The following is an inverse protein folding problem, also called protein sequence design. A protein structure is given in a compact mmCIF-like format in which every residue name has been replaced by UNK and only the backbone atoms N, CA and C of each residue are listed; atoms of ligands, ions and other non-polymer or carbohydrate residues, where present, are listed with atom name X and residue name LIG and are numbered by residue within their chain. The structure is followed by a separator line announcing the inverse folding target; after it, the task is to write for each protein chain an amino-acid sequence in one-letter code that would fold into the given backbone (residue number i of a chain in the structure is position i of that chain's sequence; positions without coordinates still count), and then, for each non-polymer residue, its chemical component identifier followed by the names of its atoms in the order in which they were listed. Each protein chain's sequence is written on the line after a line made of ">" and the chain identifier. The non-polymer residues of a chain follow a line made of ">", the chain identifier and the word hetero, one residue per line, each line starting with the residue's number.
data_IF_956542784216
#
_entry.id   IF_956542784216
#
_cell.length_a   1.000
_cell.length_b   1.000
_cell.length_c   1.000
_cell.angle_alpha   90.00
_cell.angle_beta   90.00
_cell.angle_gamma   90.00
#
_symmetry.space_group_name_H-M   'P 1'
#
loop_
_entity.id
_entity.type
_entity.pdbx_description
1 polymer ?
#
# COMPACT_ATOMS: atom_id res chain seq x y z
N UNK A 1 -0.67 -7.14 16.24
CA UNK A 1 -1.40 -5.37 16.88
C UNK A 1 -2.62 -4.94 15.96
N UNK A 2 -3.75 -4.09 16.42
CA UNK A 2 -4.28 -3.59 15.49
C UNK A 2 -4.05 -2.74 15.36
N UNK A 3 -4.24 -1.78 14.01
CA UNK A 3 -4.28 -0.19 13.73
C UNK A 3 -4.20 0.89 14.56
N UNK A 4 -5.27 0.69 15.42
CA UNK A 4 -5.41 0.93 17.04
C UNK A 4 -4.57 1.43 17.38
N UNK A 5 -3.76 -0.02 18.04
CA UNK A 5 -2.64 -0.19 18.97
C UNK A 5 -1.60 0.32 18.35
N UNK A 6 -1.32 1.27 17.45
CA UNK A 6 -0.08 2.02 17.23
C UNK A 6 0.22 3.15 18.00
N UNK A 7 1.09 3.18 18.41
CA UNK A 7 1.23 4.07 19.68
C UNK A 7 2.18 5.84 18.82
N UNK A 8 1.93 6.82 19.49
CA UNK A 8 1.84 7.93 19.30
C UNK A 8 3.53 7.71 18.57
N UNK A 9 4.05 8.93 18.23
CA UNK A 9 5.40 9.35 17.76
C UNK A 9 5.97 8.38 17.57
N UNK A 10 5.43 7.16 16.85
CA UNK A 10 6.35 5.73 16.12
C UNK A 10 6.41 6.45 14.47
N UNK A 11 7.19 5.69 13.66
CA UNK A 11 7.48 5.46 12.60
C UNK A 11 6.68 4.09 11.92
N UNK A 12 5.78 4.61 11.02
CA UNK A 12 5.18 3.37 10.39
C UNK A 12 4.99 3.19 8.80
N UNK A 13 5.75 2.03 8.25
CA UNK A 13 5.57 1.69 6.78
C UNK A 13 3.93 1.10 6.48
N UNK A 14 3.49 1.74 5.31
CA UNK A 14 2.23 1.49 5.14
C UNK A 14 1.95 0.34 3.72
N UNK A 15 1.59 -0.79 3.61
CA UNK A 15 1.48 -1.64 2.69
C UNK A 15 0.03 -0.77 1.72
N UNK A 16 0.36 -1.23 0.78
CA UNK A 16 -0.89 -0.91 -0.32
C UNK A 16 -2.39 -1.17 0.04
N UNK A 17 -2.66 -2.41 0.82
CA UNK A 17 -4.00 -2.57 1.09
C UNK A 17 -4.62 -1.84 1.99
N UNK A 18 -3.66 -1.12 2.46
CA UNK A 18 -4.46 -0.12 4.10
C UNK A 18 -4.82 1.23 3.15
N UNK A 19 -4.04 1.74 2.49
CA UNK A 19 -4.02 2.93 1.26
C UNK A 19 -5.08 2.27 0.61
N UNK A 20 -5.80 1.43 0.07
CA UNK A 20 -7.05 1.15 -1.34
C UNK A 20 -7.79 0.67 -0.11
N UNK A 21 -7.99 -0.17 1.10
CA UNK A 21 -9.33 0.01 1.88
C UNK A 21 -9.71 1.26 1.96
N UNK A 22 -8.58 2.51 2.81
CA UNK A 22 -9.32 3.62 2.88
C UNK A 22 -9.80 4.20 1.39
N UNK A 23 -9.10 4.82 0.75
CA UNK A 23 -10.02 5.02 -0.87
C UNK A 23 -10.82 4.63 -1.53
N UNK A 24 -10.92 3.10 -1.41
CA UNK A 24 -12.30 2.47 -1.51
C UNK A 24 -13.72 2.53 -0.82
N UNK A 25 -13.19 3.08 0.44
CA UNK A 25 -14.25 3.43 1.30
C UNK A 25 -14.43 2.23 2.35
N UNK A 26 -13.46 1.35 2.22
CA UNK A 26 -13.64 -0.07 2.75
C UNK A 26 -13.40 -0.62 4.28
N UNK A 27 -12.70 0.31 5.30
CA UNK A 27 -12.23 0.32 6.19
C UNK A 27 -12.12 1.68 6.95
N UNK A 28 -12.94 2.11 7.94
CA UNK A 28 -12.98 3.03 9.20
C UNK A 28 -11.40 2.94 9.75
N UNK A 29 -11.20 1.91 10.13
CA UNK A 29 -9.80 1.40 11.04
C UNK A 29 -8.99 1.79 9.95
N UNK A 30 -8.64 1.49 8.79
CA UNK A 30 -7.89 2.46 7.73
C UNK A 30 -7.54 3.67 7.59
N UNK A 31 -8.75 4.01 7.61
CA UNK A 31 -9.38 5.83 7.89
C UNK A 31 -8.90 6.42 8.73
N UNK A 32 -9.29 6.08 10.15
CA UNK A 32 -8.74 6.38 11.06
C UNK A 32 -6.93 6.47 11.47
N UNK A 33 -6.98 5.17 11.28
CA UNK A 33 -5.35 5.25 10.97
C UNK A 33 -4.66 6.55 10.65
N UNK A 34 -4.75 6.48 9.40
CA UNK A 34 -4.71 7.53 8.17
C UNK A 34 -4.78 8.71 8.79
N UNK A 35 -6.07 9.16 9.18
CA UNK A 35 -6.05 10.53 9.51
C UNK A 35 -5.16 10.55 11.14
N UNK A 36 -4.63 9.90 11.79
CA UNK A 36 -3.71 10.13 12.78
C UNK A 36 -2.21 10.46 12.14
N UNK A 37 -2.19 9.32 10.97
CA UNK A 37 -0.69 10.25 9.94
C UNK A 37 -0.74 11.19 9.64
N UNK A 38 -1.93 11.83 9.32
CA UNK A 38 -2.30 13.34 8.58
C UNK A 38 -2.30 14.31 9.69
N UNK A 39 -3.03 14.32 10.89
CA UNK A 39 -2.45 14.88 12.29
C UNK A 39 -0.91 15.13 12.62
N UNK A 40 -0.12 14.32 12.26
CA UNK A 40 1.14 14.39 13.20
C UNK A 40 0.96 13.58 13.91
N UNK A 41 0.29 12.35 14.41
CA UNK A 41 0.36 11.67 15.91
C UNK A 41 1.57 10.71 15.23
N UNK A 42 1.26 10.14 13.98
CA UNK A 42 2.45 8.88 13.97
C UNK A 42 3.20 9.68 12.39
N UNK A 43 4.33 9.06 12.39
CA UNK A 43 5.15 9.27 11.11
C UNK A 43 4.88 7.70 10.06
N UNK A 44 4.10 8.03 9.07
CA UNK A 44 3.86 7.46 8.25
C UNK A 44 5.45 7.56 6.71
N UNK A 45 4.97 6.11 5.84
CA UNK A 45 6.02 5.89 5.25
C UNK A 45 5.46 5.32 4.41
N UNK A 46 5.79 5.26 2.73
CA UNK A 46 5.60 3.96 2.08
C UNK A 46 6.69 3.82 0.54
N UNK A 47 6.12 3.23 -0.24
CA UNK A 47 7.34 3.02 -0.72
C UNK A 47 6.51 3.50 -2.72
N UNK A 48 7.25 3.94 -3.02
CA UNK A 48 6.94 4.14 -4.98
C UNK A 48 6.29 2.56 -5.46
N UNK A 49 6.92 1.42 -4.79
CA UNK A 49 6.35 0.65 -5.31
C UNK A 49 4.98 0.92 -5.43
N UNK A 50 4.59 0.54 -4.16
CA UNK A 50 3.55 0.78 -3.23
C UNK A 50 2.52 1.53 -4.26
N UNK A 51 3.16 3.42 -4.44
CA UNK A 51 1.91 3.77 -4.85
C UNK A 51 1.55 3.49 -6.23
N UNK A 52 2.47 2.72 -7.11
CA UNK A 52 1.99 1.94 -8.06
C UNK A 52 0.89 0.97 -8.34
N UNK A 53 1.20 0.51 -7.08
CA UNK A 53 0.11 -0.79 -6.71
C UNK A 53 -1.48 -0.16 -6.28
N UNK A 54 -0.88 0.37 -5.53
CA UNK A 54 -2.60 1.37 -4.77
C UNK A 54 -3.29 2.14 -6.22
N UNK A 55 -2.17 2.61 -7.40
CA UNK A 55 -2.95 3.63 -8.52
C UNK A 55 -3.04 2.68 -9.45
N UNK A 56 -2.86 0.98 -9.65
CA UNK A 56 -3.24 -0.02 -10.37
C UNK A 56 -4.68 -0.55 -9.95
N UNK A 57 -4.98 -0.98 -8.49
CA UNK A 57 -5.72 -1.38 -7.91
C UNK A 57 -7.73 -0.20 -7.87
N UNK A 58 -7.14 1.54 -7.49
CA UNK A 58 -7.80 2.04 -7.14
C UNK A 58 -8.37 2.26 -9.01
N UNK A 59 -7.37 2.54 -10.10
CA UNK A 59 -7.62 2.32 -11.30
C UNK A 59 -9.35 1.14 -11.74
N UNK A 60 -8.40 -0.45 -11.51
CA UNK A 60 -9.76 -1.29 -11.16
C UNK A 60 -11.15 -1.12 -10.64
N UNK A 61 -11.00 -0.35 -9.28
CA UNK A 61 -12.13 -0.13 -9.17
C UNK A 61 -12.77 1.12 -9.20
N UNK A 62 -12.20 1.88 -10.06
CA UNK A 62 -13.05 2.75 -10.69
C UNK A 62 -13.44 2.49 -12.11
N UNK A 63 -13.17 1.92 -12.79
CA UNK A 63 -13.46 1.14 -13.98
C UNK A 63 -14.75 -0.02 -13.80
N UNK A 64 -14.93 -0.46 -12.44
CA UNK A 64 -16.35 -1.15 -12.29
C UNK A 64 -17.15 -0.61 -11.98
N UNK A 65 -16.50 0.63 -11.45
CA UNK A 65 -18.07 1.78 -10.64
C UNK A 65 -18.41 2.45 -12.13
N UNK A 66 -17.64 2.27 -13.10
CA UNK A 66 -18.19 2.91 -14.51
C UNK A 66 -19.16 2.24 -15.36
N UNK A 67 -19.72 0.89 -14.96
CA UNK A 67 -20.31 0.09 -15.42
C UNK A 67 -19.50 -0.28 -16.74
N UNK A 68 -18.47 0.04 -17.01
CA UNK A 68 -17.57 -0.59 -18.12
C UNK A 68 -17.63 -2.23 -18.17
N UNK A 69 -17.99 -2.61 -20.15
CA UNK A 69 -18.26 -4.04 -20.13
C UNK A 69 -16.67 -4.93 -19.86
N UNK A 70 -15.98 -4.79 -18.65
CA UNK A 70 -14.58 -5.14 -18.48
C UNK A 70 -14.64 -6.60 -17.80
N UNK A 71 -15.79 -7.29 -17.28
CA UNK A 71 -16.13 -8.87 -16.73
C UNK A 71 -15.27 -9.33 -15.86
N UNK A 72 -14.76 -10.25 -15.88
CA UNK A 72 -14.03 -11.24 -14.43
C UNK A 72 -12.94 -10.54 -14.47
N UNK A 73 -12.10 -10.12 -15.49
CA UNK A 73 -10.80 -10.05 -15.69
C UNK A 73 -10.54 -8.42 -16.24
N UNK A 74 -10.94 -7.18 -15.40
CA UNK A 74 -10.70 -6.03 -15.75
C UNK A 74 -9.72 -5.56 -16.00
N UNK A 75 -8.57 -5.90 -15.60
CA UNK A 75 -6.45 -5.50 -15.92
C UNK A 75 -6.73 -5.91 -17.50
N UNK A 76 -7.01 -7.65 -17.65
CA UNK A 76 -6.64 -7.78 -18.84
C UNK A 76 -7.77 -7.29 -20.24
N UNK A 77 -9.04 -6.88 -19.83
CA UNK A 77 -9.97 -6.27 -21.01
C UNK A 77 -9.06 -4.20 -21.13
N UNK A 78 -9.08 -3.79 -19.89
CA UNK A 78 -8.18 -2.30 -19.89
C UNK A 78 -7.32 -2.47 -20.74
N UNK A 79 -6.39 -3.39 -20.92
CA UNK A 79 -5.34 -3.35 -21.67
C UNK A 79 -5.50 -3.17 -22.94
N UNK A 80 -6.78 -4.15 -23.83
CA UNK A 80 -7.09 -4.56 -24.79
C UNK A 80 -8.22 -3.11 -25.80
N UNK A 81 -8.25 -2.18 -24.71
CA UNK A 81 -9.15 -0.64 -24.53
C UNK A 81 -8.74 0.35 -23.98
N UNK A 82 -7.79 0.76 -25.11
CA UNK A 82 -6.79 1.99 -24.44
C UNK A 82 -8.20 3.32 -23.86
N UNK A 83 -8.73 3.29 -24.97
CA UNK A 83 -9.98 4.26 -24.79
C UNK A 83 -10.74 4.48 -24.03
N UNK A 84 -11.19 3.00 -23.20
CA UNK A 84 -12.00 3.39 -21.48
C UNK A 84 -10.60 3.57 -20.46
N UNK A 85 -9.79 2.97 -21.01
CA UNK A 85 -8.47 3.53 -19.61
C UNK A 85 -8.42 5.24 -19.79
N UNK A 86 -8.09 5.83 -21.22
CA UNK A 86 -8.13 7.18 -21.12
C UNK A 86 -9.17 8.21 -20.31
N UNK A 87 -10.47 7.07 -19.96
CA UNK A 87 -11.62 7.81 -19.37
C UNK A 87 -11.46 7.94 -17.58
N UNK A 88 -10.26 6.74 -17.13
CA UNK A 88 -10.49 6.99 -15.76
C UNK A 88 -9.52 7.74 -15.61
N UNK A 89 -10.19 8.62 -14.51
CA UNK A 89 -9.00 9.93 -13.75
C UNK A 89 -8.82 9.88 -12.15
N UNK A 90 -10.14 9.07 -11.32
CA UNK A 90 -10.02 9.16 -10.07
C UNK A 90 -8.86 8.57 -9.30
N UNK A 91 -8.28 7.49 -10.19
CA UNK A 91 -7.35 6.51 -9.56
C UNK A 91 -6.09 7.57 -9.14
N UNK A 92 -5.98 8.18 -9.95
CA UNK A 92 -4.99 9.47 -9.72
C UNK A 92 -4.57 10.26 -8.98
N UNK A 93 -6.02 11.22 -8.79
CA UNK A 93 -5.81 12.20 -7.39
C UNK A 93 -6.55 11.63 -6.52
N UNK A 94 -6.80 9.84 -6.11
CA UNK A 94 -6.14 9.21 -5.28
C UNK A 94 -5.01 9.16 -4.33
N UNK A 95 -4.25 8.73 -5.35
CA UNK A 95 -2.72 8.43 -4.93
C UNK A 95 -2.48 9.90 -4.69
N UNK A 96 -2.74 11.35 -5.79
CA UNK A 96 -2.05 12.06 -5.33
C UNK A 96 -2.32 13.32 -3.89
N UNK A 97 -2.76 12.10 -3.24
CA UNK A 97 -3.71 12.75 -1.61
C UNK A 97 -2.13 12.17 -0.80
N UNK A 98 -1.97 10.93 -0.74
CA UNK A 98 -1.19 10.06 -0.16
C UNK A 98 0.31 10.93 0.42
N UNK A 99 1.17 11.85 -0.48
CA UNK A 99 1.97 12.34 0.04
C UNK A 99 1.43 13.94 1.35
N UNK A 100 0.31 14.38 0.52
CA UNK A 100 -0.36 15.55 1.01
C UNK A 100 -1.26 15.12 2.49
N UNK A 101 -1.09 13.62 2.40
CA UNK A 101 -1.91 13.49 4.07
C UNK A 101 -0.61 12.70 4.58
N UNK A 102 0.86 13.57 4.72
CA UNK A 102 1.89 13.47 5.66
C UNK A 102 2.57 12.43 5.22
N UNK A 103 2.16 11.26 4.35
CA UNK A 103 3.19 10.09 4.53
C UNK A 103 4.45 10.30 3.51
N UNK A 104 5.40 10.14 3.77
CA UNK A 104 6.57 10.03 2.86
C UNK A 104 7.05 8.89 1.55
N UNK A 105 6.69 9.30 0.84
CA UNK A 105 7.11 8.14 0.01
C UNK A 105 8.86 7.89 -0.21
N UNK A 106 9.11 6.35 -0.04
CA UNK A 106 10.55 6.61 -0.27
C UNK A 106 10.50 6.26 -1.72
N UNK A 107 11.70 6.67 -2.35
CA UNK A 107 12.19 6.40 -3.70
C UNK A 107 12.75 4.62 -3.83
N UNK A 108 12.35 4.08 -5.06
CA UNK A 108 12.98 3.12 -5.51
C UNK A 108 14.24 2.98 -5.03
N UNK A 109 14.39 1.80 -4.29
CA UNK A 109 15.83 0.99 -3.25
C UNK A 109 16.74 0.81 -4.78
N UNK A 110 17.81 1.11 -5.02
CA UNK A 110 19.36 0.29 -5.59
C UNK A 110 19.45 -0.69 -5.54
N UNK A 111 19.70 -1.58 -6.78
CA UNK A 111 19.97 -2.62 -6.78
C UNK A 111 19.09 -3.63 -5.64
N UNK A 112 17.49 -3.01 -6.38
CA UNK A 112 16.47 -3.90 -5.34
C UNK A 112 15.94 -5.47 -5.52
N UNK A 113 16.49 -5.52 -6.79
CA UNK A 113 16.57 -7.03 -6.96
C UNK A 113 17.23 -7.96 -6.34
N UNK A 114 18.78 -7.66 -6.06
CA UNK A 114 19.56 -8.54 -5.39
C UNK A 114 19.74 -7.95 -4.06
N UNK A 115 18.98 -7.13 -3.51
CA UNK A 115 18.99 -6.38 -2.00
C UNK A 115 17.75 -7.44 -1.35
N UNK A 116 16.73 -7.54 -1.98
CA UNK A 116 15.58 -8.04 -1.86
C UNK A 116 15.38 -9.14 -1.60
N UNK A 117 16.29 -10.36 -2.12
CA UNK A 117 16.43 -11.93 -2.50
C UNK A 117 16.39 -12.59 -1.23
N UNK A 118 16.98 -12.12 -0.29
CA UNK A 118 16.94 -12.42 0.90
C UNK A 118 15.29 -12.96 1.39
N UNK A 119 14.88 -11.97 0.92
CA UNK A 119 13.36 -11.87 1.66
C UNK A 119 12.36 -12.84 1.02
N UNK A 120 12.86 -12.83 -0.15
CA UNK A 120 11.94 -14.36 -1.12
C UNK A 120 12.69 -15.47 -0.42
N UNK A 121 14.26 -15.90 -0.98
CA UNK A 121 14.51 -17.07 0.18
C UNK A 121 14.30 -17.63 1.29
N UNK A 122 14.33 -16.41 1.69
CA UNK A 122 14.35 -17.11 3.66
C UNK A 122 12.75 -17.06 3.73
N UNK A 123 11.82 -15.71 3.64
CA UNK A 123 10.58 -15.57 3.94
C UNK A 123 9.76 -15.68 2.79
N UNK A 124 9.78 -16.14 2.08
CA UNK A 124 9.23 -16.91 1.05
C UNK A 124 8.23 -15.62 0.47
N UNK A 125 8.34 -14.23 0.84
CA UNK A 125 7.71 -13.23 0.23
C UNK A 125 8.04 -13.30 -1.28
N UNK A 126 6.54 -12.69 -1.98
CA UNK A 126 6.63 -12.15 -3.01
C UNK A 126 7.50 -10.87 -4.05
N UNK A 127 7.89 -10.94 -4.85
CA UNK A 127 8.65 -10.26 -5.73
C UNK A 127 8.57 -8.58 -5.09
N UNK A 128 7.18 -8.37 -5.61
CA UNK A 128 6.81 -6.81 -4.80
C UNK A 128 6.94 -6.65 -3.25
N UNK A 129 6.52 -7.61 -2.74
CA UNK A 129 6.18 -7.87 -1.07
C UNK A 129 7.80 -7.79 -0.55
N UNK A 130 8.66 -8.39 -1.20
CA UNK A 130 10.13 -8.50 -0.96
C UNK A 130 10.73 -7.05 -0.90
N UNK A 131 10.17 -6.23 -1.58
CA UNK A 131 11.02 -4.90 -1.12
C UNK A 131 10.57 -4.01 0.00
N UNK A 132 9.01 -4.50 0.50
CA UNK A 132 8.85 -3.76 1.74
C UNK A 132 9.51 -3.94 2.83
N UNK A 133 10.44 -4.99 3.43
CA UNK A 133 11.01 -4.99 4.52
C UNK A 133 12.25 -4.22 3.98
N UNK A 134 13.10 -4.62 2.87
CA UNK A 134 14.03 -3.62 2.20
C UNK A 134 14.00 -2.12 2.73
N UNK A 135 13.16 -1.50 2.29
CA UNK A 135 12.64 -0.25 2.35
C UNK A 135 12.70 0.19 4.12
N UNK A 136 11.91 -1.07 4.21
CA UNK A 136 11.53 -0.39 5.86
C UNK A 136 13.27 -0.52 6.52
N UNK A 137 13.79 -1.21 6.34
CA UNK A 137 15.34 -1.55 6.86
C UNK A 137 15.66 -0.47 6.42
N UNK A 138 15.59 0.38 5.12
CA UNK A 138 16.69 1.82 4.90
C UNK A 138 16.09 2.77 5.79
N UNK A 139 14.44 3.14 5.71
CA UNK A 139 13.76 4.04 6.75
C UNK A 139 13.99 4.16 8.27
N UNK A 140 14.46 2.53 8.42
CA UNK A 140 15.06 2.11 9.80
C UNK A 140 13.58 2.11 11.09
N UNK A 141 12.65 1.77 9.86
CA UNK A 141 11.47 1.44 10.24
C UNK A 141 10.81 -0.01 10.76
N UNK A 142 10.05 -0.79 12.20
CA UNK A 142 10.00 -1.61 12.38
C UNK A 142 8.23 -2.14 12.64
N UNK A 143 7.41 -1.00 12.55
CA UNK A 143 6.22 -1.06 12.29
C UNK A 143 5.62 -1.02 10.93
N UNK A 144 4.91 -2.27 10.29
CA UNK A 144 4.49 -2.25 9.22
C UNK A 144 2.77 -1.81 9.32
N UNK A 145 2.14 -1.18 9.06
CA UNK A 145 0.58 -1.48 8.49
C UNK A 145 0.16 -2.16 7.60
N UNK A 146 -0.07 -3.12 7.81
CA UNK A 146 -0.71 -4.08 6.50
C UNK A 146 -1.63 -5.71 7.24
N UNK A 147 -2.68 -5.61 5.93
CA UNK A 147 -3.66 -6.88 6.40
C UNK A 147 -2.75 -8.28 6.34
N UNK A 148 -1.45 -8.03 5.56
CA UNK A 148 -0.61 -9.58 5.08
C UNK A 148 -0.30 -10.09 6.08
N UNK A 149 -0.88 -11.18 6.25
CA UNK A 149 0.05 -12.02 7.20
C UNK A 149 1.42 -12.90 6.95
N UNK A 150 1.54 -12.29 5.33
CA UNK A 150 2.85 -13.26 5.17
C UNK A 150 4.27 -12.00 5.48
N UNK A 151 4.17 -10.94 6.13
CA UNK A 151 5.22 -9.94 6.41
C UNK A 151 5.39 -11.18 8.40
N UNK A 152 4.39 -11.65 9.07
CA UNK A 152 4.97 -11.81 9.98
C UNK A 152 5.93 -13.26 9.97
N UNK A 153 6.13 -13.41 8.65
CA UNK A 153 7.66 -14.14 8.19
C UNK A 153 8.39 -13.48 8.63
N UNK A 154 8.69 -12.20 8.63
CA UNK A 154 10.23 -11.58 8.92
C UNK A 154 10.19 -10.97 10.75
N UNK A 155 11.34 -11.70 11.25
CA UNK A 155 10.86 -11.21 12.42
C UNK A 155 11.27 -10.04 13.53
N UNK A 156 11.98 -8.78 12.79
CA UNK A 156 12.27 -7.97 13.33
C UNK A 156 11.09 -7.02 12.60
N UNK A 157 9.61 -7.67 12.09
CA UNK A 157 8.60 -6.17 11.56
C UNK A 157 7.79 -7.17 12.64
N UNK A 158 7.27 -5.65 13.07
CA UNK A 158 5.82 -5.72 13.50
C UNK A 158 4.97 -5.59 13.53
N UNK A 159 3.85 -6.05 12.50
CA UNK A 159 2.58 -5.95 11.82
C UNK A 159 1.43 -5.41 12.41
N UNK A 160 0.81 -4.33 12.34
CA UNK A 160 -0.48 -3.87 12.56
C UNK A 160 -1.42 -3.88 11.45
N UNK A 161 -2.46 -4.67 11.92
CA UNK A 161 -3.58 -5.01 11.08
C UNK A 161 -4.44 -4.23 11.34
N UNK A 162 -5.68 -4.15 10.44
CA UNK A 162 -6.95 -3.53 10.06
C UNK A 162 -8.00 -4.31 10.77
N UNK A 163 -8.73 -4.04 11.40
CA UNK A 163 -9.40 -5.27 12.67
C UNK A 163 -10.89 -6.10 11.30
N UNK A 164 -11.01 -5.34 10.46
CA UNK A 164 -12.82 -5.41 9.63
C UNK A 164 -12.49 -4.67 8.40
N UNK A 165 -12.07 -5.79 7.21
CA UNK A 165 -11.77 -5.62 5.56
C UNK A 165 -11.94 -6.49 4.67
#
# INVERSE_FOLDING_TARGET
>A
MTLADVPRSSAVFIDANILIYHFAGRSDDCSDFLARIEAGEIRGYTGQTILLEVAHRLMMIEAAEKDFPIGSNPSARLAQRPDLVRQLSRYHFSVAKIPRMGIEVLPFPDDCLGRSQEYRQVQGLLVNDSLIPLQMREAGVTLLASGDAAFDRVPWIRRAAPRNV
#
